data_IF_365847842623
#
_entry.id   IF_365847842623
#
_cell.length_a   1.000
_cell.length_b   1.000
_cell.length_c   1.000
_cell.angle_alpha   90.00
_cell.angle_beta   90.00
_cell.angle_gamma   90.00
#
_symmetry.space_group_name_H-M   'P 1'
#
loop_
_entity.id
_entity.type
_entity.pdbx_description
1 polymer ?
#
# COMPACT_ATOMS: atom_id res chain seq x y z
N UNK A 1 -4.26 -2.89 -1.40
CA UNK A 1 -3.40 -1.83 -2.23
C UNK A 1 -2.52 -1.48 -2.06
N UNK A 2 -1.09 -1.96 -2.52
CA UNK A 2 0.30 -1.00 -2.43
C UNK A 2 -0.07 0.57 -2.78
N UNK A 3 0.84 1.22 -2.26
CA UNK A 3 1.07 2.33 -2.69
C UNK A 3 1.87 2.64 -3.45
N UNK A 4 1.60 3.07 -4.86
CA UNK A 4 2.88 3.59 -5.70
C UNK A 4 3.74 4.90 -5.21
N UNK A 5 5.20 4.93 -5.76
CA UNK A 5 5.95 3.79 -6.43
C UNK A 5 6.14 2.79 -5.70
N UNK A 6 5.96 1.71 -6.22
CA UNK A 6 5.77 0.30 -5.49
C UNK A 6 7.79 -0.36 -5.29
N UNK A 7 7.83 -1.32 -4.89
CA UNK A 7 9.59 -1.84 -4.27
C UNK A 7 10.37 -1.70 -5.69
N UNK A 8 10.22 -2.35 -6.75
CA UNK A 8 11.76 -2.40 -7.52
C UNK A 8 11.41 -0.30 -8.57
N UNK A 9 10.32 0.08 -8.64
CA UNK A 9 10.24 1.54 -8.71
C UNK A 9 10.99 2.45 -7.55
N UNK A 10 10.63 2.11 -6.20
CA UNK A 10 11.42 3.08 -5.12
C UNK A 10 13.20 2.77 -5.35
N UNK A 11 13.09 1.44 -5.98
CA UNK A 11 14.81 1.38 -5.97
C UNK A 11 15.27 2.11 -7.02
N UNK A 12 14.95 1.80 -8.61
CA UNK A 12 15.28 3.00 -9.69
C UNK A 12 15.65 4.19 -8.95
N UNK A 13 14.35 4.99 -8.32
CA UNK A 13 13.99 6.18 -8.01
C UNK A 13 15.38 6.52 -6.78
N UNK A 14 15.56 5.74 -5.92
CA UNK A 14 16.68 5.78 -5.26
C UNK A 14 18.01 5.73 -5.47
N UNK A 15 18.50 5.08 -6.77
CA UNK A 15 19.25 4.80 -7.43
C UNK A 15 19.17 6.49 -8.30
N UNK A 16 18.59 6.39 -8.97
CA UNK A 16 18.62 7.54 -10.13
C UNK A 16 19.22 8.82 -8.97
N UNK A 17 18.40 8.92 -7.59
CA UNK A 17 18.34 10.18 -7.10
C UNK A 17 19.67 10.27 -6.34
N UNK A 18 20.39 9.22 -5.66
CA UNK A 18 22.15 9.10 -5.45
C UNK A 18 22.47 9.34 -6.69
N UNK A 19 22.68 8.99 -7.75
CA UNK A 19 23.69 9.66 -9.06
C UNK A 19 23.24 11.08 -9.48
N UNK A 20 22.51 12.02 -8.59
CA UNK A 20 21.86 13.24 -9.26
C UNK A 20 21.46 12.94 -10.54
N UNK A 21 20.55 12.56 -10.35
CA UNK A 21 19.82 12.46 -12.11
C UNK A 21 19.14 13.64 -11.72
N UNK A 22 19.20 14.14 -13.59
CA UNK A 22 18.89 15.94 -13.32
C UNK A 22 17.25 15.55 -13.78
N UNK A 23 16.69 15.10 -14.03
CA UNK A 23 15.33 14.86 -13.82
C UNK A 23 14.64 14.81 -13.19
N UNK A 24 15.06 14.54 -11.85
CA UNK A 24 14.38 14.64 -10.66
C UNK A 24 14.98 15.54 -10.30
N UNK A 25 13.05 16.17 -9.26
CA UNK A 25 12.74 17.32 -8.66
C UNK A 25 13.52 16.85 -7.56
N UNK A 26 14.31 17.46 -6.24
CA UNK A 26 15.15 16.94 -5.08
C UNK A 26 15.14 18.22 -4.24
N UNK A 27 14.77 18.10 -3.32
CA UNK A 27 14.86 18.95 -1.97
C UNK A 27 16.41 19.51 -1.82
N UNK A 28 16.74 20.56 -2.17
CA UNK A 28 18.21 21.20 -1.83
C UNK A 28 18.72 20.96 -0.90
N UNK A 29 17.46 20.66 0.73
CA UNK A 29 18.46 20.45 1.48
C UNK A 29 18.82 18.70 1.71
N UNK A 30 20.38 18.55 1.66
CA UNK A 30 20.65 17.36 1.52
C UNK A 30 20.71 16.12 2.73
N UNK A 31 20.37 16.79 3.52
CA UNK A 31 20.10 15.52 4.81
C UNK A 31 18.77 15.37 4.40
N UNK A 32 17.73 16.53 4.21
CA UNK A 32 16.77 15.79 4.32
C UNK A 32 16.41 14.79 2.57
N UNK A 33 17.24 15.32 1.66
CA UNK A 33 17.32 14.12 0.46
C UNK A 33 17.77 13.05 1.03
N UNK A 34 19.08 12.40 1.33
CA UNK A 34 19.52 11.72 1.96
C UNK A 34 18.58 10.66 2.98
N UNK A 35 17.80 11.64 4.00
CA UNK A 35 17.05 10.82 4.62
C UNK A 35 15.83 10.07 3.65
N UNK A 36 15.31 11.15 2.64
CA UNK A 36 13.99 10.53 1.69
C UNK A 36 14.49 9.45 0.82
N UNK A 37 15.87 8.83 -0.22
CA UNK A 37 16.49 7.87 -0.41
C UNK A 37 17.02 6.80 0.58
N UNK A 38 17.22 7.06 1.77
CA UNK A 38 16.94 6.16 2.46
C UNK A 38 15.60 5.63 3.03
N UNK A 39 14.39 6.43 3.35
CA UNK A 39 13.49 5.65 3.64
C UNK A 39 12.32 4.76 2.11
N UNK A 40 13.10 5.24 0.88
CA UNK A 40 12.68 4.57 -0.20
C UNK A 40 13.33 3.31 -0.24
N UNK A 41 14.17 3.20 -0.67
CA UNK A 41 15.23 1.73 0.02
C UNK A 41 14.80 1.08 0.65
N UNK A 42 14.47 1.46 2.33
CA UNK A 42 14.16 0.95 3.22
C UNK A 42 12.56 0.36 2.98
N UNK A 43 11.98 1.11 2.32
CA UNK A 43 10.55 0.62 1.99
C UNK A 43 10.91 -0.52 0.98
N UNK A 44 11.01 -0.24 -0.58
CA UNK A 44 11.96 -1.70 -1.24
C UNK A 44 12.00 -2.95 -0.60
N UNK A 45 12.73 -2.49 0.33
CA UNK A 45 14.00 -3.82 0.50
C UNK A 45 12.63 -4.94 1.06
N UNK A 46 11.73 -4.11 2.19
CA UNK A 46 10.59 -5.03 2.76
C UNK A 46 9.75 -5.33 2.09
N UNK A 47 9.46 -4.62 0.65
CA UNK A 47 8.65 -5.17 -0.30
C UNK A 47 9.24 -6.53 -0.78
N UNK A 48 10.91 -6.51 -1.28
CA UNK A 48 11.56 -7.76 -1.62
C UNK A 48 11.29 -9.00 -0.73
N UNK A 49 11.23 -8.56 0.55
CA UNK A 49 11.57 -10.00 1.83
C UNK A 49 10.12 -10.15 1.99
N UNK A 50 8.73 -9.06 1.45
CA UNK A 50 7.69 -9.72 1.49
C UNK A 50 7.19 -10.53 0.49
N UNK A 51 8.11 -10.32 -1.01
CA UNK A 51 6.93 -10.24 -1.96
C UNK A 51 5.43 -10.21 -2.33
N UNK A 52 5.00 -10.98 -3.52
CA UNK A 52 3.51 -10.46 -3.13
C UNK A 52 2.63 -11.10 -2.70
N UNK A 53 2.96 -11.63 -1.36
CA UNK A 53 2.37 -12.15 -0.24
C UNK A 53 0.36 -11.31 0.12
N UNK A 54 0.96 -10.31 0.51
CA UNK A 54 0.16 -9.38 0.86
C UNK A 54 -0.72 -9.09 -0.11
N UNK A 55 -0.85 -8.90 -1.67
CA UNK A 55 -1.29 -8.81 -2.75
C UNK A 55 -2.26 -10.15 -2.83
N UNK A 56 -1.72 -10.63 -2.91
CA UNK A 56 -2.78 -12.40 -3.10
C UNK A 56 -3.57 -12.74 -2.21
N UNK A 57 -2.99 -12.21 -0.81
CA UNK A 57 -3.98 -12.52 0.39
C UNK A 57 -5.34 -11.24 0.02
N UNK A 58 -4.81 -10.18 0.31
CA UNK A 58 -5.68 -9.34 -0.56
C UNK A 58 -6.81 -9.45 -1.47
N UNK A 59 -6.73 -10.17 -2.80
CA UNK A 59 -6.63 -10.28 -3.75
C UNK A 59 -8.00 -11.44 -3.45
N UNK A 60 -7.54 -12.43 -2.48
CA UNK A 60 -8.93 -13.40 -2.33
C UNK A 60 -9.69 -13.38 -1.04
N UNK A 61 -9.09 -12.28 -0.64
CA UNK A 61 -10.38 -11.65 0.25
C UNK A 61 -11.18 -10.57 -0.05
N UNK A 62 -10.68 -10.28 -1.15
CA UNK A 62 -11.83 -9.34 -2.10
C UNK A 62 -12.82 -9.91 -2.76
N UNK A 63 -12.35 -11.20 -3.41
CA UNK A 63 -12.93 -11.92 -4.61
C UNK A 63 -13.70 -12.71 -3.35
N UNK A 64 -13.67 -13.42 -2.28
CA UNK A 64 -14.56 -13.39 -1.40
C UNK A 64 -15.57 -12.44 -0.86
N UNK A 65 -14.94 -11.55 -1.03
CA UNK A 65 -16.29 -10.03 -0.13
C UNK A 65 -16.57 -9.91 -1.49
N UNK A 66 -16.36 -9.40 -2.81
CA UNK A 66 -17.30 -9.21 -3.68
C UNK A 66 -17.97 -10.39 -4.34
N UNK A 67 -17.79 -11.90 -3.99
CA UNK A 67 -18.20 -12.89 -5.11
C UNK A 67 -17.95 -13.05 -6.16
N UNK A 68 -16.65 -12.19 -6.54
CA UNK A 68 -16.52 -12.56 -7.82
C UNK A 68 -14.88 -12.79 -7.96
N UNK A 69 -14.23 -13.38 -8.86
CA UNK A 69 -12.60 -13.29 -9.48
C UNK A 69 -12.36 -12.18 -10.16
N UNK A 70 -11.57 -11.96 -10.01
CA UNK A 70 -10.15 -10.95 -10.85
C UNK A 70 -8.84 -11.11 -10.52
N UNK A 71 -8.08 -9.75 -11.30
CA UNK A 71 -6.91 -9.42 -10.64
C UNK A 71 -7.15 -8.61 -9.93
N UNK A 72 -5.99 -8.03 -8.46
CA UNK A 72 -6.61 -7.38 -7.52
C UNK A 72 -6.83 -5.89 -8.22
N UNK A 73 -6.47 -5.65 -9.22
CA UNK A 73 -6.95 -4.06 -9.91
C UNK A 73 -8.34 -4.01 -10.02
N UNK A 74 -8.32 -5.05 -10.44
CA UNK A 74 -10.17 -5.28 -11.20
C UNK A 74 -11.32 -5.10 -10.08
N UNK A 75 -10.97 -5.82 -9.12
CA UNK A 75 -11.29 -6.31 -7.62
C UNK A 75 -11.53 -5.31 -7.14
N UNK A 76 -10.43 -4.22 -6.49
CA UNK A 76 -10.32 -2.88 -6.04
C UNK A 76 -10.94 -1.68 -6.49
N UNK A 77 -11.54 -1.34 -8.26
CA UNK A 77 -12.16 -0.90 -8.76
C UNK A 77 -13.69 -1.37 -8.55
N UNK A 78 -14.03 -2.72 -8.75
CA UNK A 78 -15.48 -3.45 -8.06
C UNK A 78 -16.20 -2.71 -6.79
N UNK A 79 -14.84 -3.30 -5.67
CA UNK A 79 -14.90 -2.53 -4.79
C UNK A 79 -15.24 -1.42 -4.06
N UNK A 80 -14.17 -0.21 -4.94
CA UNK A 80 -15.01 1.11 -4.95
C UNK A 80 -16.43 1.46 -5.50
N UNK A 81 -16.60 0.69 -6.69
CA UNK A 81 -18.10 1.03 -7.22
C UNK A 81 -19.32 0.38 -6.29
N UNK A 82 -19.24 -0.52 -5.76
CA UNK A 82 -20.43 -1.43 -4.80
C UNK A 82 -20.22 -0.33 -3.37
N UNK A 83 -19.27 0.18 -2.90
CA UNK A 83 -19.00 1.09 -1.72
C UNK A 83 -19.82 2.50 -2.00
N UNK A 84 -19.43 3.11 -3.51
CA UNK A 84 -19.94 3.79 -3.96
C UNK A 84 -21.75 3.84 -4.13
N UNK A 85 -22.15 2.73 -4.35
CA UNK A 85 -23.56 2.70 -4.45
C UNK A 85 -24.30 2.04 -3.37
N UNK A 86 -23.65 2.16 -2.24
CA UNK A 86 -24.17 1.91 -0.66
C UNK A 86 -24.68 0.80 -0.17
N UNK A 87 -23.57 -0.16 -1.17
CA UNK A 87 -23.65 -2.01 -0.64
C UNK A 87 -23.14 -2.44 0.45
N UNK A 88 -21.94 -1.42 1.13
CA UNK A 88 -21.37 -1.56 2.56
C UNK A 88 -22.06 -0.46 3.55
N UNK A 89 -23.43 0.06 3.06
CA UNK A 89 -23.81 1.53 3.96
C UNK A 89 -23.82 0.63 5.51
N UNK A 90 -23.67 1.45 6.65
CA UNK A 90 -24.14 1.14 7.95
C UNK A 90 -25.55 0.44 7.70
N UNK A 91 -25.76 -0.80 8.90
CA UNK A 91 -26.80 -1.68 8.67
C UNK A 91 -27.14 -2.80 7.39
N UNK A 92 -26.16 -2.64 6.71
CA UNK A 92 -25.92 -3.43 5.34
C UNK A 92 -25.27 -5.13 6.01
N UNK A 93 -25.94 -6.36 5.95
CA UNK A 93 -25.23 -7.21 6.27
C UNK A 93 -23.68 -7.52 5.95
N UNK A 94 -23.47 -7.32 4.67
CA UNK A 94 -21.56 -7.22 4.78
C UNK A 94 -20.85 -5.74 5.04
N UNK A 95 -21.08 -5.09 5.65
CA UNK A 95 -20.69 -3.80 6.03
C UNK A 95 -19.28 -4.03 6.90
N UNK A 96 -19.69 -4.46 7.85
CA UNK A 96 -18.05 -5.20 8.69
C UNK A 96 -17.16 -5.48 8.29
N UNK A 97 -17.58 -6.87 7.03
CA UNK A 97 -16.97 -7.23 6.47
C UNK A 97 -16.05 -6.34 5.68
N UNK A 98 -16.50 -5.48 5.15
CA UNK A 98 -15.53 -4.49 4.03
C UNK A 98 -14.93 -3.21 5.07
N UNK A 99 -15.69 -2.76 5.98
CA UNK A 99 -15.03 -2.30 7.12
C UNK A 99 -13.14 -2.93 7.66
N UNK A 100 -13.71 -4.31 7.83
CA UNK A 100 -12.50 -5.07 8.24
C UNK A 100 -11.65 -5.14 7.48
N UNK A 101 -12.02 -5.22 5.93
CA UNK A 101 -11.21 -5.28 4.89
C UNK A 101 -10.26 -3.81 4.72
N UNK A 102 -11.01 -3.15 4.49
CA UNK A 102 -10.13 -2.00 4.79
C UNK A 102 -9.25 -1.43 5.66
N UNK A 103 -9.49 -1.84 6.76
CA UNK A 103 -8.55 -1.85 7.74
C UNK A 103 -7.59 -2.73 7.87
N UNK A 104 -7.91 -3.88 7.52
CA UNK A 104 -6.65 -5.19 7.42
C UNK A 104 -5.38 -4.45 6.29
N UNK A 105 -6.14 -3.69 5.01
CA UNK A 105 -5.42 -3.48 3.89
C UNK A 105 -4.76 -1.92 4.12
N UNK A 106 -5.07 -1.35 5.24
CA UNK A 106 -4.86 -0.06 5.60
C UNK A 106 -3.72 -0.43 6.70
N UNK A 107 -3.75 -1.30 7.28
CA UNK A 107 -2.49 -2.04 8.47
C UNK A 107 -1.40 -2.24 7.75
N UNK A 108 -1.60 -3.35 6.40
CA UNK A 108 -0.65 -3.81 5.43
C UNK A 108 0.04 -2.73 5.12
N UNK A 109 -0.45 -1.61 4.12
CA UNK A 109 0.13 -0.49 3.97
C UNK A 109 1.29 0.14 4.93
N UNK A 110 0.65 0.08 5.81
CA UNK A 110 1.47 1.02 6.78
C UNK A 110 2.81 0.15 7.54
N UNK A 111 2.46 -1.29 7.78
CA UNK A 111 3.70 -2.48 7.80
C UNK A 111 4.79 -1.80 7.20
N UNK A 112 4.25 -1.65 5.74
CA UNK A 112 5.46 -1.58 4.55
C UNK A 112 6.22 -0.33 4.93
N UNK A 113 5.45 0.64 4.85
CA UNK A 113 5.81 2.01 4.70
C UNK A 113 6.53 2.66 5.61
N UNK A 114 5.25 2.51 6.61
CA UNK A 114 5.89 3.40 8.57
C UNK A 114 6.02 2.49 9.35
N UNK A 115 6.74 1.60 9.84
CA UNK A 115 6.02 0.29 10.82
C UNK A 115 5.50 1.02 12.61
N UNK A 116 6.76 1.90 12.54
CA UNK A 116 6.95 3.15 13.81
C UNK A 116 5.51 3.13 14.30
N UNK A 117 4.87 3.86 12.86
CA UNK A 117 3.89 4.97 13.69
C UNK A 117 2.47 3.70 14.08
N UNK A 118 2.49 2.11 13.70
CA UNK A 118 1.68 1.47 14.35
C UNK A 118 2.15 1.57 15.81
N UNK A 119 3.54 0.93 16.12
CA UNK A 119 3.94 0.90 17.31
C UNK A 119 3.74 2.31 18.15
N UNK A 120 3.33 3.43 17.86
CA UNK A 120 3.19 4.50 18.23
C UNK A 120 1.58 4.52 18.71
N UNK A 121 0.65 4.23 17.71
CA UNK A 121 -0.30 3.85 17.89
C UNK A 121 -1.38 2.96 18.48
N UNK A 122 0.17 1.56 19.12
CA UNK A 122 -0.27 0.98 19.95
C UNK A 122 -1.16 -0.68 19.44
N UNK A 123 -1.03 -0.37 17.69
CA UNK A 123 -1.40 -1.19 17.17
C UNK A 123 -0.35 -2.42 16.60
N UNK A 124 0.80 -2.60 17.19
CA UNK A 124 1.83 -3.53 16.98
C UNK A 124 2.13 -3.91 18.30
#
# INVERSE_FOLDING_TARGET
MRDRPQGLELEDLAGRARRGDPTLSLPDDARYRDAMVKRAETIAARQGETGDGPERRERDALARLLGQDGDLAALNRALADVVRAGRFDPGAPAAAACYRHLWETALERVRESNPKALIALGLE
#
